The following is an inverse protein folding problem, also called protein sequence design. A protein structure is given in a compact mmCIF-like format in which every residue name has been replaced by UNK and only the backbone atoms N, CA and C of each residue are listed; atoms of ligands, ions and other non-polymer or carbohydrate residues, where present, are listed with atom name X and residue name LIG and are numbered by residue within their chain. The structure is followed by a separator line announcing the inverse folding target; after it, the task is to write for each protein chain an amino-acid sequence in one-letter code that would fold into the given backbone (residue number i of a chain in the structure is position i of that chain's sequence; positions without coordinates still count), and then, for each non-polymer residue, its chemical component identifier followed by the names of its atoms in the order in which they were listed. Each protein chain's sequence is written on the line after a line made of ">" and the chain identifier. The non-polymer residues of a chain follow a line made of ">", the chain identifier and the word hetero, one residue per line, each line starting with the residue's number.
data_IF_346385465578
#
_entry.id   IF_346385465578
#
_cell.length_a   1.000
_cell.length_b   1.000
_cell.length_c   1.000
_cell.angle_alpha   90.00
_cell.angle_beta   90.00
_cell.angle_gamma   90.00
#
_symmetry.space_group_name_H-M   'P 1'
#
loop_
_entity.id
_entity.type
_entity.pdbx_description
1 polymer ?
#
# COMPACT_ATOMS: atom_id res chain seq x y z
N UNK A 1 26.89 -5.93 6.64
CA UNK A 1 25.79 -5.69 5.78
C UNK A 1 25.22 -6.73 6.22
N UNK A 2 25.95 -7.90 5.51
CA UNK A 2 25.09 -9.43 5.41
C UNK A 2 24.53 -9.79 7.11
N UNK A 3 25.41 -9.53 7.78
CA UNK A 3 24.26 -10.05 9.11
C UNK A 3 22.96 -10.08 8.93
N UNK A 4 23.03 -8.35 8.69
CA UNK A 4 22.04 -8.01 9.55
C UNK A 4 21.13 -7.71 8.45
N UNK A 5 21.15 -7.88 6.83
CA UNK A 5 20.27 -8.90 5.83
C UNK A 5 20.07 -10.27 6.57
N UNK A 6 20.91 -11.20 6.50
CA UNK A 6 20.35 -12.43 7.07
C UNK A 6 19.28 -12.69 8.22
N UNK A 7 19.77 -11.58 8.97
CA UNK A 7 18.78 -11.51 10.85
C UNK A 7 17.30 -10.85 10.14
N UNK A 8 17.34 -10.53 8.97
CA UNK A 8 16.23 -9.51 8.53
C UNK A 8 15.29 -9.99 7.33
N UNK A 9 16.05 -11.33 7.40
CA UNK A 9 15.49 -12.24 5.89
C UNK A 9 15.01 -13.28 6.76
N UNK A 10 15.47 -13.49 8.50
CA UNK A 10 14.58 -14.62 8.83
C UNK A 10 13.67 -14.23 9.55
N UNK A 11 13.77 -13.13 9.71
CA UNK A 11 12.63 -12.52 10.86
C UNK A 11 11.50 -11.20 10.12
N UNK A 12 11.61 -11.54 8.82
CA UNK A 12 10.69 -10.52 8.27
C UNK A 12 9.40 -10.31 8.33
N UNK A 13 8.58 -11.47 8.68
CA UNK A 13 7.23 -11.55 8.90
C UNK A 13 6.90 -10.93 10.24
N UNK A 14 7.87 -10.57 11.14
CA UNK A 14 7.70 -10.15 12.38
C UNK A 14 7.57 -8.32 11.93
N UNK A 15 8.09 -7.79 11.38
CA UNK A 15 8.20 -6.51 10.72
C UNK A 15 6.85 -5.95 10.87
N UNK A 16 6.94 -4.66 11.59
CA UNK A 16 5.57 -3.69 11.41
C UNK A 16 6.39 -2.70 9.87
N UNK A 17 5.13 -2.09 9.94
CA UNK A 17 5.52 -0.69 8.51
C UNK A 17 6.43 -0.24 8.67
N UNK A 18 6.88 0.17 9.90
CA UNK A 18 8.00 1.36 10.02
C UNK A 18 9.02 0.64 10.22
N UNK A 19 9.18 -0.45 10.68
CA UNK A 19 10.43 -1.15 10.32
C UNK A 19 10.69 -1.56 8.96
N UNK A 20 9.94 -1.95 7.71
CA UNK A 20 10.18 -1.56 6.74
C UNK A 20 10.51 -0.78 5.75
N UNK A 21 9.89 0.66 6.30
CA UNK A 21 10.49 1.34 5.48
C UNK A 21 11.52 1.94 6.28
N UNK A 22 11.90 1.71 7.35
CA UNK A 22 13.39 2.43 7.93
C UNK A 22 14.36 1.56 7.20
N UNK A 23 13.95 0.25 7.59
CA UNK A 23 15.02 -0.87 6.81
C UNK A 23 15.40 -0.76 5.32
N UNK A 24 14.31 -0.27 4.48
CA UNK A 24 14.93 0.09 3.22
C UNK A 24 15.41 1.18 2.83
N UNK A 25 14.62 2.55 3.84
CA UNK A 25 15.81 3.48 3.73
C UNK A 25 17.06 3.40 3.83
N UNK A 26 17.55 2.76 5.39
CA UNK A 26 18.98 2.53 5.30
C UNK A 26 19.42 2.03 4.49
N UNK A 27 18.71 1.22 3.99
CA UNK A 27 20.38 0.53 2.64
C UNK A 27 20.28 1.40 1.22
N UNK A 28 18.86 1.90 1.30
CA UNK A 28 19.13 3.28 0.33
C UNK A 28 19.92 4.26 0.55
N UNK A 29 20.27 5.31 1.59
CA UNK A 29 20.70 5.81 2.28
C UNK A 29 22.41 5.71 2.25
N UNK A 30 22.37 4.21 2.10
CA UNK A 30 24.15 3.53 2.17
C UNK A 30 24.51 3.04 0.60
N UNK A 31 23.26 3.02 -0.55
CA UNK A 31 23.55 2.35 -1.42
C UNK A 31 24.08 1.08 -1.40
N UNK A 32 23.68 0.20 -0.36
CA UNK A 32 24.08 -1.14 -0.54
C UNK A 32 23.06 -1.65 -1.30
N UNK A 33 23.44 -2.55 -2.52
CA UNK A 33 22.36 -3.61 -3.06
C UNK A 33 22.40 -4.41 -2.74
N UNK A 34 21.22 -5.11 -1.98
CA UNK A 34 20.69 -6.14 -1.74
C UNK A 34 19.55 -6.59 -2.50
N UNK A 35 19.48 -7.08 -3.91
CA UNK A 35 18.33 -7.50 -4.49
C UNK A 35 17.34 -8.49 -4.12
N UNK A 36 17.92 -8.89 -3.20
CA UNK A 36 16.75 -10.66 -2.40
C UNK A 36 16.40 -9.47 -1.12
N UNK A 37 16.75 -8.96 -0.93
CA UNK A 37 16.44 -8.06 0.47
C UNK A 37 15.45 -7.13 0.35
N UNK A 38 15.18 -6.40 -1.17
CA UNK A 38 14.43 -5.78 -1.44
C UNK A 38 12.91 -6.17 -2.19
N UNK A 39 13.11 -7.40 -2.76
CA UNK A 39 12.25 -8.38 -3.49
C UNK A 39 11.68 -9.05 -1.52
N UNK A 40 11.79 -9.47 -0.72
CA UNK A 40 10.91 -9.54 0.48
C UNK A 40 10.97 -8.60 1.37
N UNK A 41 10.80 -7.29 1.11
CA UNK A 41 10.69 -5.88 1.78
C UNK A 41 9.43 -6.09 0.54
N UNK A 42 8.87 -5.91 -0.39
CA UNK A 42 8.19 -5.64 -1.33
C UNK A 42 6.87 -6.50 -1.06
N UNK A 43 7.21 -7.65 -0.61
CA UNK A 43 6.24 -8.70 -0.51
C UNK A 43 5.91 -8.44 1.10
N UNK A 44 6.74 -8.03 1.93
CA UNK A 44 6.09 -7.85 3.40
C UNK A 44 5.41 -6.57 3.20
N UNK A 45 5.91 -5.95 2.55
CA UNK A 45 4.65 -4.50 2.49
C UNK A 45 3.63 -4.99 2.16
N UNK A 46 3.43 -5.42 0.99
CA UNK A 46 1.99 -5.79 0.26
C UNK A 46 1.21 -6.76 0.90
N UNK A 47 1.72 -7.09 1.79
CA UNK A 47 0.99 -7.84 3.32
C UNK A 47 -0.21 -7.01 3.83
N UNK A 48 0.71 -5.24 4.40
CA UNK A 48 0.55 -4.63 5.35
C UNK A 48 -0.29 -3.12 4.17
N UNK A 49 -0.30 -3.41 3.10
CA UNK A 49 -0.76 -2.14 2.06
C UNK A 49 -1.73 -1.02 3.14
N UNK A 50 -2.25 -1.39 3.57
CA UNK A 50 -3.54 -0.76 4.01
C UNK A 50 -3.11 -0.38 5.35
N UNK A 51 -2.11 -0.37 5.87
CA UNK A 51 -1.69 0.11 7.18
C UNK A 51 -0.64 1.00 7.28
N UNK A 52 -0.03 1.26 6.11
CA UNK A 52 0.98 2.06 6.29
C UNK A 52 0.14 3.66 6.56
N UNK A 53 1.33 4.16 7.54
CA UNK A 53 0.99 5.19 7.31
C UNK A 53 2.01 6.38 6.11
N UNK A 54 0.90 7.37 5.71
CA UNK A 54 1.64 8.24 4.90
C UNK A 54 3.01 8.46 4.66
N UNK A 55 3.92 8.99 5.77
CA UNK A 55 5.50 9.11 5.67
C UNK A 55 6.10 7.75 5.10
N UNK A 56 5.29 6.70 6.18
CA UNK A 56 5.90 5.39 6.03
C UNK A 56 6.15 4.86 4.76
N UNK A 57 4.82 5.07 3.93
CA UNK A 57 4.81 4.38 2.23
C UNK A 57 5.71 5.36 1.58
N UNK A 58 5.70 6.81 1.60
CA UNK A 58 6.68 7.55 1.09
C UNK A 58 7.92 7.32 1.41
N UNK A 59 8.72 6.95 2.44
CA UNK A 59 10.23 6.56 2.42
C UNK A 59 10.38 4.94 1.73
N UNK A 60 9.28 4.60 1.95
CA UNK A 60 9.49 3.03 1.50
C UNK A 60 9.66 2.75 0.04
N UNK A 61 8.55 3.73 -0.79
CA UNK A 61 8.84 4.21 -2.31
C UNK A 61 10.00 4.95 -2.92
N UNK A 62 10.62 5.56 -2.11
CA UNK A 62 11.41 6.29 -2.43
C UNK A 62 12.69 5.67 -2.20
N UNK A 63 12.86 4.51 -1.21
CA UNK A 63 13.54 3.65 -1.08
C UNK A 63 14.21 2.52 -2.46
N UNK A 64 12.71 2.10 -2.64
CA UNK A 64 12.77 1.59 -4.02
C UNK A 64 13.43 2.59 -5.01
N UNK A 65 13.27 3.60 -5.40
CA UNK A 65 13.12 4.22 -6.48
C UNK A 65 14.90 4.23 -6.39
N UNK A 66 15.56 4.86 -5.30
CA UNK A 66 16.74 4.78 -4.95
C UNK A 66 17.96 3.62 -5.23
N UNK A 67 17.45 2.57 -5.18
CA UNK A 67 18.16 0.83 -5.25
C UNK A 67 17.65 0.74 -6.58
N UNK A 68 16.77 1.40 -7.56
CA UNK A 68 16.60 1.03 -8.64
C UNK A 68 15.62 -0.69 -8.62
N UNK A 69 14.91 -0.62 -7.61
CA UNK A 69 14.30 -1.74 -7.32
C UNK A 69 12.54 -1.57 -7.57
N UNK A 70 12.06 -2.70 -8.39
CA UNK A 70 10.28 -2.80 -8.57
C UNK A 70 10.36 -2.97 -6.78
N UNK A 71 8.76 -1.79 -7.26
CA UNK A 71 8.01 -2.55 -5.60
C UNK A 71 6.51 -2.98 -6.28
N UNK A 72 6.17 -3.85 -6.71
CA UNK A 72 5.36 -3.96 -8.03
C UNK A 72 4.37 -4.86 -7.08
N UNK A 73 4.67 -6.01 -5.41
CA UNK A 73 3.92 -6.46 -5.18
C UNK A 73 3.01 -5.70 -4.05
N UNK A 74 3.77 -4.18 -3.77
CA UNK A 74 3.21 -3.25 -2.76
C UNK A 74 2.04 -2.69 -3.87
N UNK A 75 2.83 -2.06 -5.05
CA UNK A 75 1.87 -1.09 -5.72
C UNK A 75 0.64 -1.80 -6.40
N UNK A 76 0.33 -3.18 -6.58
CA UNK A 76 -0.31 -3.90 -6.99
C UNK A 76 -1.51 -4.06 -6.09
N UNK A 77 -1.27 -4.06 -4.32
CA UNK A 77 -1.50 -4.11 -3.44
C UNK A 77 -2.39 -2.34 -2.94
N UNK A 78 -1.53 -1.53 -3.32
CA UNK A 78 -2.10 -0.41 -3.23
C UNK A 78 -3.42 -0.18 -4.47
N UNK A 79 -3.11 -0.56 -5.71
CA UNK A 79 -4.16 -0.13 -6.60
C UNK A 79 -5.25 -1.26 -6.48
N UNK A 80 -5.25 -2.55 -5.90
CA UNK A 80 -6.40 -3.39 -5.27
C UNK A 80 -7.37 -2.21 -4.43
N UNK A 81 -6.82 -1.88 -3.09
CA UNK A 81 -7.22 -1.22 -2.44
C UNK A 81 -7.74 -0.30 -2.85
N UNK A 82 -7.47 0.95 -3.79
CA UNK A 82 -8.15 2.15 -4.22
C UNK A 82 -9.22 1.16 -4.92
N UNK A 83 -9.14 0.77 -5.85
CA UNK A 83 -10.07 -0.13 -6.78
C UNK A 83 -11.12 -0.81 -5.81
N UNK A 84 -10.72 -1.44 -4.57
CA UNK A 84 -12.10 -1.85 -3.99
C UNK A 84 -12.74 -0.55 -3.21
N UNK A 85 -11.56 0.70 -3.23
CA UNK A 85 -12.77 1.99 -2.22
C UNK A 85 -13.42 2.33 -3.32
N UNK A 86 -13.05 2.86 -4.43
CA UNK A 86 -14.24 2.96 -5.39
C UNK A 86 -15.41 2.36 -5.75
N UNK A 87 -15.07 0.93 -5.57
CA UNK A 87 -16.18 0.09 -6.16
C UNK A 87 -17.14 -0.22 -5.09
N UNK A 88 -16.48 -0.06 -3.46
CA UNK A 88 -17.44 0.41 -3.01
C UNK A 88 -18.46 1.58 -2.38
N UNK A 89 -17.72 2.67 -2.85
CA UNK A 89 -18.32 3.78 -2.82
C UNK A 89 -19.34 4.33 -4.12
N UNK A 90 -19.19 3.96 -5.07
CA UNK A 90 -20.19 3.30 -6.29
C UNK A 90 -21.25 3.21 -6.14
N UNK A 91 -21.17 1.66 -5.40
CA UNK A 91 -22.70 1.17 -4.70
C UNK A 91 -23.51 2.05 -3.82
N UNK A 92 -23.17 2.97 -3.51
CA UNK A 92 -23.52 3.78 -2.48
C UNK A 92 -24.50 4.95 -3.28
N UNK A 93 -24.03 5.48 -4.66
CA UNK A 93 -24.94 6.47 -5.77
C UNK A 93 -26.03 5.84 -5.99
N UNK A 94 -25.85 4.36 -5.88
CA UNK A 94 -26.93 4.00 -7.13
C UNK A 94 -28.85 3.57 -5.89
N UNK A 95 -28.20 3.08 -4.47
CA UNK A 95 -29.21 3.12 -3.52
C UNK A 95 -29.78 5.02 -3.03
N UNK A 96 -29.29 6.14 -3.39
CA UNK A 96 -29.64 7.66 -2.64
C UNK A 96 -30.60 8.02 -4.16
N UNK A 97 -30.45 7.32 -5.41
CA UNK A 97 -30.82 7.89 -6.76
C UNK A 97 -32.72 7.37 -6.42
N UNK A 98 -33.01 5.92 -6.05
CA UNK A 98 -33.89 5.81 -5.56
C UNK A 98 -35.12 6.49 -4.84
N UNK A 99 -34.38 7.17 -4.15
CA UNK A 99 -35.33 7.59 -2.79
C UNK A 99 -35.92 9.17 -3.08
N UNK A 100 -35.91 9.51 -4.18
CA UNK A 100 -36.81 11.12 -5.17
C UNK A 100 -37.39 10.89 -5.81
N UNK A 101 -37.99 9.85 -6.20
CA UNK A 101 -38.56 9.66 -7.16
C UNK A 101 -40.27 9.16 -6.93
N UNK A 102 -40.85 9.53 -5.61
CA UNK A 102 -42.08 9.33 -5.20
C UNK A 102 -42.72 10.52 -4.67
N UNK A 103 -42.78 11.78 -4.87
CA UNK A 103 -43.09 12.54 -3.87
C UNK A 103 -43.24 13.89 -4.85
N UNK A 104 -44.15 13.45 -6.36
CA UNK A 104 -44.92 14.98 -6.93
C UNK A 104 -45.44 14.17 -7.94
N UNK A 105 -46.81 13.82 -7.40
CA UNK A 105 -48.27 14.48 -8.42
C UNK A 105 -49.69 13.76 -7.57
N UNK A 106 -49.34 15.33 -6.99
CA UNK A 106 -50.81 15.95 -6.41
C UNK A 106 -51.27 17.06 -7.06
N UNK A 107 -52.20 16.42 -8.18
CA UNK A 107 -53.52 17.22 -8.12
C UNK A 107 -53.28 18.70 -9.04
N UNK A 108 -53.80 18.16 -10.69
CA UNK A 108 -54.67 19.56 -10.83
C UNK A 108 -55.91 19.35 -11.81
N UNK A 109 -56.72 19.90 -11.59
CA UNK A 109 -58.30 19.82 -11.68
C UNK A 109 -59.06 19.03 -12.85
#
# INVERSE_FOLDING_TARGET
>A
MDRIVEFSMTRMSEFNTQNVANLAGAFACMQHATPGLFTKLAKRASCMASSFRPQELAQLLWSFSVMYHSADPLLYSLESIYNNWIKKNAKHMDSNANAMDCTTEGGES
#
